data_IF_875560531085
#
_entry.id   IF_875560531085
#
_cell.length_a   1.000
_cell.length_b   1.000
_cell.length_c   1.000
_cell.angle_alpha   90.00
_cell.angle_beta   90.00
_cell.angle_gamma   90.00
#
_symmetry.space_group_name_H-M   'P 1'
#
loop_
_entity.id
_entity.type
_entity.pdbx_description
1 polymer ?
#
# COMPACT_ATOMS: atom_id res chain seq x y z
N UNK A 1 -3.89 1.85 15.80
CA UNK A 1 -4.90 1.84 14.85
C UNK A 1 -4.75 3.09 14.41
N UNK A 2 -3.84 3.81 13.00
CA UNK A 2 -3.78 4.80 12.51
C UNK A 2 -5.15 5.24 11.88
N UNK A 3 -5.78 6.33 12.56
CA UNK A 3 -7.00 7.00 12.07
C UNK A 3 -6.83 6.87 10.52
N UNK A 4 -8.04 7.03 10.14
CA UNK A 4 -8.37 7.16 8.78
C UNK A 4 -7.73 7.91 8.17
N UNK A 5 -8.38 9.38 9.03
CA UNK A 5 -6.92 10.95 8.53
C UNK A 5 -5.38 10.73 8.57
N UNK A 6 -4.64 9.62 9.76
CA UNK A 6 -3.74 9.92 9.60
C UNK A 6 -3.05 8.98 8.34
N UNK A 7 -4.16 7.90 8.07
CA UNK A 7 -3.20 7.43 6.58
C UNK A 7 -3.57 8.07 5.57
N UNK A 8 -4.40 9.05 4.91
CA UNK A 8 -3.81 10.04 4.11
C UNK A 8 -2.35 10.42 4.39
N UNK A 9 -2.06 10.96 5.25
CA UNK A 9 -1.16 12.31 5.71
C UNK A 9 0.11 10.92 5.75
N UNK A 10 0.20 9.33 6.15
CA UNK A 10 1.30 8.36 5.84
C UNK A 10 2.03 8.75 4.58
N UNK A 11 3.10 7.84 4.31
CA UNK A 11 4.23 8.09 3.26
C UNK A 11 3.61 6.95 2.61
N UNK A 12 2.83 6.28 2.81
CA UNK A 12 1.98 4.90 2.21
C UNK A 12 0.88 5.70 1.28
N UNK A 13 -0.12 6.40 2.17
CA UNK A 13 -0.85 7.10 1.36
C UNK A 13 -0.38 8.03 0.66
N UNK A 14 0.55 8.98 0.23
CA UNK A 14 0.58 10.03 -0.63
C UNK A 14 1.40 8.90 -2.08
N UNK A 15 2.25 7.95 -1.16
CA UNK A 15 2.74 6.99 -2.44
C UNK A 15 1.54 6.73 -3.29
N UNK A 16 0.68 6.18 -2.90
CA UNK A 16 -0.65 5.61 -3.57
C UNK A 16 -1.27 6.58 -3.85
N UNK A 17 -1.74 7.43 -3.45
CA UNK A 17 -2.08 8.79 -4.08
C UNK A 17 -1.49 9.57 -5.37
N UNK A 18 -0.12 9.17 -5.64
CA UNK A 18 0.67 9.66 -6.63
C UNK A 18 1.01 8.30 -7.68
N UNK A 19 1.34 7.15 -7.29
CA UNK A 19 0.89 6.28 -8.00
C UNK A 19 -0.31 6.02 -8.65
N UNK A 20 -1.05 6.21 -8.59
CA UNK A 20 -2.84 6.87 -8.95
C UNK A 20 -2.43 7.78 -9.91
N UNK A 21 -2.08 8.98 -9.60
CA UNK A 21 -1.90 9.92 -10.65
C UNK A 21 -1.15 9.58 -11.56
N UNK A 22 0.17 8.70 -11.52
CA UNK A 22 0.68 8.32 -12.89
C UNK A 22 0.21 7.67 -13.61
N UNK A 23 -0.46 6.40 -13.16
CA UNK A 23 -1.35 5.59 -14.23
C UNK A 23 -2.70 6.44 -14.34
N UNK A 24 -3.02 6.93 -14.51
CA UNK A 24 -4.08 8.02 -14.62
C UNK A 24 -3.30 8.70 -15.78
N UNK A 25 -2.56 9.10 -15.23
CA UNK A 25 -2.30 10.33 -16.68
C UNK A 25 -1.51 9.49 -18.00
N UNK A 26 -0.57 8.48 -17.09
CA UNK A 26 -0.01 7.55 -18.74
C UNK A 26 -1.02 6.95 -19.45
N UNK A 27 -2.32 6.32 -18.71
CA UNK A 27 -3.62 5.88 -19.48
C UNK A 27 -4.05 6.69 -20.17
N UNK A 28 -4.43 7.89 -19.59
CA UNK A 28 -5.20 9.00 -20.52
C UNK A 28 -4.20 9.49 -21.97
N UNK A 29 -2.81 9.81 -21.67
CA UNK A 29 -1.76 9.91 -22.86
C UNK A 29 -2.20 8.58 -23.67
N UNK A 30 -1.69 8.02 -23.00
CA UNK A 30 -1.37 6.55 -24.11
C UNK A 30 -3.37 6.44 -24.59
N UNK A 31 -4.04 6.48 -24.39
CA UNK A 31 -5.35 6.52 -25.35
C UNK A 31 -5.77 7.67 -26.31
N UNK A 32 -5.02 8.84 -25.57
CA UNK A 32 -5.02 9.82 -26.49
C UNK A 32 -3.99 10.26 -28.03
N UNK A 33 -3.15 9.32 -27.55
CA UNK A 33 -1.74 9.86 -28.59
C UNK A 33 -1.42 8.07 -29.00
N UNK A 34 -1.57 7.31 -28.34
CA UNK A 34 -1.04 5.77 -28.42
C UNK A 34 -1.60 5.05 -29.69
N UNK A 35 -1.33 5.49 -31.14
CA UNK A 35 -2.14 5.14 -32.11
C UNK A 35 -1.58 3.68 -33.06
N UNK A 36 -1.50 2.79 -31.82
CA UNK A 36 -0.69 0.96 -31.78
C UNK A 36 -1.79 0.10 -32.99
N UNK A 37 -2.14 0.07 -34.30
CA UNK A 37 -2.78 -0.31 -34.78
C UNK A 37 -2.88 -1.48 -35.03
N UNK A 38 -1.39 -2.14 -35.09
CA UNK A 38 -0.46 -3.19 -35.29
C UNK A 38 -0.81 -4.50 -34.15
N UNK A 39 -0.77 -3.85 -32.74
CA UNK A 39 -1.12 -4.61 -31.95
C UNK A 39 -2.15 -4.65 -30.91
N UNK A 40 -3.17 -4.24 -31.67
CA UNK A 40 -4.71 -4.08 -30.68
C UNK A 40 -5.21 -4.56 -29.78
N UNK A 41 -5.03 -5.84 -29.58
CA UNK A 41 -4.97 -6.75 -28.74
C UNK A 41 -4.29 -6.50 -27.43
N UNK A 42 -3.21 -5.84 -27.72
CA UNK A 42 -2.10 -5.62 -26.19
C UNK A 42 -2.66 -4.07 -26.06
N UNK A 43 -2.39 -3.07 -26.74
CA UNK A 43 -3.35 -2.38 -26.36
C UNK A 43 -4.86 -1.89 -25.38
N UNK A 44 -5.25 -3.05 -25.80
CA UNK A 44 -6.43 -2.97 -25.29
C UNK A 44 -6.25 -3.82 -24.05
N UNK A 45 -5.59 -4.84 -24.02
CA UNK A 45 -4.76 -5.30 -22.57
C UNK A 45 -4.03 -4.26 -21.63
N UNK A 46 -3.09 -3.38 -22.01
CA UNK A 46 -2.61 -2.21 -21.52
C UNK A 46 -3.74 -1.22 -20.75
N UNK A 47 -5.06 -0.91 -21.24
CA UNK A 47 -6.01 0.40 -21.30
C UNK A 47 -6.77 -0.59 -20.04
N UNK A 48 -6.84 -1.97 -19.93
CA UNK A 48 -7.83 -2.59 -19.07
C UNK A 48 -7.47 -2.39 -17.80
N UNK A 49 -6.05 -3.34 -17.70
CA UNK A 49 -4.92 -3.65 -17.02
C UNK A 49 -4.97 -2.21 -15.80
N UNK A 50 -4.44 -1.25 -16.71
CA UNK A 50 -4.27 -0.01 -15.99
C UNK A 50 -5.31 0.66 -15.45
N UNK A 51 -6.59 0.88 -16.20
CA UNK A 51 -8.15 1.02 -15.09
C UNK A 51 -8.40 0.07 -14.29
N UNK A 52 -8.19 -1.28 -14.72
CA UNK A 52 -8.66 -2.22 -13.34
C UNK A 52 -7.60 -2.17 -12.04
N UNK A 53 -6.07 -1.45 -12.54
CA UNK A 53 -5.43 -1.44 -11.37
C UNK A 53 -5.58 -0.04 -10.59
N UNK A 54 -5.77 0.98 -11.55
CA UNK A 54 -6.73 2.34 -10.94
C UNK A 54 -7.75 2.38 -10.29
N UNK A 55 -8.82 1.27 -10.06
CA UNK A 55 -10.08 0.84 -9.84
C UNK A 55 -9.57 0.24 -8.29
N UNK A 56 -8.79 -0.63 -8.55
CA UNK A 56 -8.28 -1.62 -7.28
C UNK A 56 -7.74 -0.56 -6.51
N UNK A 57 -6.62 -0.22 -6.79
CA UNK A 57 -5.85 1.13 -5.92
C UNK A 57 -6.91 1.91 -5.44
N UNK A 58 -7.98 2.75 -5.79
CA UNK A 58 -8.86 3.68 -5.38
C UNK A 58 -9.70 3.06 -4.38
N UNK A 59 -10.26 1.74 -5.17
CA UNK A 59 -11.12 0.79 -3.64
C UNK A 59 -10.47 0.62 -2.32
N UNK A 60 -9.25 0.23 -2.04
CA UNK A 60 -8.16 -0.14 -1.51
C UNK A 60 -7.75 1.24 -0.89
N UNK A 61 -7.30 2.40 -1.36
CA UNK A 61 -7.28 3.67 -0.90
C UNK A 61 -8.65 4.14 0.44
N UNK A 62 -10.17 3.88 -0.46
CA UNK A 62 -11.10 4.15 0.11
C UNK A 62 -11.63 3.44 1.75
N UNK A 63 -11.10 2.02 1.39
CA UNK A 63 -11.25 1.47 2.63
C UNK A 63 -10.54 1.31 3.35
N UNK A 64 -9.67 2.00 3.82
CA UNK A 64 -7.98 2.21 4.33
C UNK A 64 -8.87 3.61 4.81
N UNK A 65 -9.25 4.61 3.98
CA UNK A 65 -9.39 6.41 3.88
C UNK A 65 -10.49 5.97 5.42
N UNK A 66 -11.46 5.30 5.50
CA UNK A 66 -12.79 5.18 5.89
C UNK A 66 -13.16 4.38 6.91
N UNK A 67 -11.95 3.10 7.37
CA UNK A 67 -11.41 2.73 8.55
C UNK A 67 -12.68 1.61 8.64
N UNK A 68 -13.29 0.78 7.28
CA UNK A 68 -14.10 0.39 7.16
C UNK A 68 -14.51 -1.58 8.24
N UNK A 69 -12.50 -1.23 8.24
CA UNK A 69 -12.31 -2.98 9.13
C UNK A 69 -11.83 -3.08 10.44
N UNK A 70 -12.87 -2.92 11.56
CA UNK A 70 -12.93 -3.22 12.84
C UNK A 70 -12.36 -4.14 13.19
N UNK A 71 -12.40 -5.59 13.08
CA UNK A 71 -11.80 -6.91 12.75
C UNK A 71 -9.79 -7.10 13.03
N UNK A 72 -9.39 -7.30 13.75
CA UNK A 72 -8.23 -7.48 13.62
C UNK A 72 -8.10 -8.53 13.38
N UNK A 73 -8.44 -9.67 13.08
CA UNK A 73 -8.30 -11.00 11.97
C UNK A 73 -8.16 -10.27 10.32
N UNK A 74 -9.35 -9.73 10.21
CA UNK A 74 -9.82 -9.49 8.95
C UNK A 74 -8.58 -8.27 8.89
N UNK A 75 -8.41 -7.25 9.28
CA UNK A 75 -7.15 -6.37 9.35
C UNK A 75 -6.17 -6.99 8.23
N UNK A 76 -5.21 -8.04 9.40
CA UNK A 76 -4.19 -9.43 8.54
C UNK A 76 -4.50 -9.36 7.43
N UNK A 77 -5.29 -10.07 7.06
CA UNK A 77 -5.83 -10.76 5.67
C UNK A 77 -5.92 -9.73 4.40
N UNK A 78 -6.35 -8.67 4.74
CA UNK A 78 -6.23 -7.33 4.34
C UNK A 78 -5.03 -6.89 3.54
N UNK A 79 -4.06 -6.90 4.35
CA UNK A 79 -3.07 -6.32 4.37
C UNK A 79 -1.79 -6.91 3.55
N UNK A 80 -1.70 -8.55 3.43
CA UNK A 80 -1.56 -9.56 3.06
C UNK A 80 -2.20 -9.74 1.25
N UNK A 81 -2.77 -9.69 1.28
CA UNK A 81 -3.97 -9.53 -0.13
C UNK A 81 -3.70 -8.23 -0.86
N UNK A 82 -3.52 -7.05 -0.36
CA UNK A 82 -2.99 -5.73 -1.16
C UNK A 82 -1.86 -5.93 -1.53
N UNK A 83 -0.62 -6.54 -0.84
CA UNK A 83 0.93 -6.42 -0.69
C UNK A 83 0.35 -7.63 -2.24
N UNK A 84 -0.17 -8.68 -1.89
CA UNK A 84 -0.22 -9.61 -3.20
C UNK A 84 -0.81 -9.09 -4.57
N UNK A 85 -1.91 -8.66 -4.04
CA UNK A 85 -2.49 -7.75 -5.55
C UNK A 85 -1.80 -6.36 -5.72
N UNK A 86 -0.92 -5.44 -5.07
CA UNK A 86 0.05 -5.20 -5.75
C UNK A 86 0.86 -5.40 -6.54
N UNK A 87 1.74 -6.37 -6.19
CA UNK A 87 2.96 -7.06 -7.13
C UNK A 87 2.50 -7.92 -8.30
N UNK A 88 0.88 -8.64 -8.19
CA UNK A 88 -0.08 -8.70 -8.92
C UNK A 88 -0.10 -7.48 -10.28
N UNK A 89 -0.35 -6.78 -10.21
CA UNK A 89 -0.77 -5.51 -10.80
C UNK A 89 0.55 -5.05 -11.30
N UNK A 90 1.72 -5.03 -10.26
CA UNK A 90 2.97 -4.42 -10.26
C UNK A 90 3.70 -5.43 -11.58
N UNK A 91 3.93 -7.08 -11.94
CA UNK A 91 4.04 -7.50 -12.63
C UNK A 91 3.36 -7.52 -14.02
N UNK A 92 2.33 -7.67 -13.90
CA UNK A 92 1.50 -7.41 -14.78
C UNK A 92 1.29 -5.81 -15.99
N UNK A 93 1.66 -5.20 -15.48
CA UNK A 93 1.96 -3.86 -15.58
C UNK A 93 3.11 -3.35 -16.48
N UNK A 94 4.65 -4.18 -15.71
CA UNK A 94 5.43 -4.29 -16.51
C UNK A 94 5.88 -4.70 -17.26
N UNK A 95 5.32 -6.66 -17.64
CA UNK A 95 5.00 -7.27 -18.80
C UNK A 95 4.32 -6.12 -19.81
N UNK A 96 3.32 -5.92 -19.55
CA UNK A 96 2.49 -5.67 -21.03
C UNK A 96 3.08 -3.94 -21.10
N UNK A 97 3.67 -3.17 -19.97
CA UNK A 97 4.21 -1.91 -20.97
C UNK A 97 5.66 -2.30 -21.71
N UNK A 98 6.74 -3.09 -20.74
CA UNK A 98 7.67 -3.68 -22.42
C UNK A 98 7.28 -4.36 -23.33
N UNK A 99 5.85 -4.58 -23.82
CA UNK A 99 5.44 -5.91 -24.78
C UNK A 99 4.98 -4.35 -25.57
N UNK A 100 4.04 -3.40 -25.05
CA UNK A 100 3.68 -2.03 -25.55
C UNK A 100 5.30 -1.57 -26.32
N UNK A 101 6.21 -0.92 -25.55
CA UNK A 101 7.34 -0.51 -25.59
C UNK A 101 7.81 -0.79 -26.77
N UNK A 102 8.10 -2.41 -27.42
CA UNK A 102 8.79 -3.22 -28.33
C UNK A 102 7.89 -3.33 -29.26
N UNK A 103 6.48 -3.21 -29.53
CA UNK A 103 5.82 -3.35 -30.48
C UNK A 103 4.93 -2.12 -31.10
N UNK A 104 4.89 -1.06 -30.18
CA UNK A 104 4.48 0.17 -30.85
C UNK A 104 5.33 1.52 -30.55
N UNK A 105 6.47 1.58 -30.08
CA UNK A 105 7.36 2.50 -30.16
C UNK A 105 8.36 2.88 -31.17
N UNK A 106 8.53 1.55 -32.25
CA UNK A 106 9.70 1.39 -32.82
C UNK A 106 9.02 2.87 -34.12
N UNK A 107 8.48 3.89 -34.29
CA UNK A 107 8.61 4.46 -35.02
C UNK A 107 7.57 5.86 -35.30
N UNK A 108 7.45 6.33 -34.31
CA UNK A 108 6.76 7.71 -33.98
C UNK A 108 6.69 9.14 -32.71
N UNK A 109 7.00 10.12 -32.86
CA UNK A 109 7.44 10.79 -32.06
C UNK A 109 7.58 10.82 -31.15
N UNK A 110 8.71 11.56 -30.07
CA UNK A 110 9.16 11.59 -28.23
C UNK A 110 8.16 11.68 -27.35
N UNK A 111 6.51 11.79 -27.61
CA UNK A 111 5.75 12.09 -26.91
C UNK A 111 4.73 10.60 -26.54
N UNK A 112 5.04 10.25 -27.70
CA UNK A 112 4.22 8.70 -27.59
C UNK A 112 5.40 7.81 -26.19
N UNK A 113 6.57 8.12 -26.24
CA UNK A 113 7.64 7.75 -25.27
C UNK A 113 7.03 7.79 -23.93
N UNK A 114 6.50 8.83 -23.51
CA UNK A 114 6.19 9.01 -22.52
C UNK A 114 5.15 8.16 -21.40
N UNK A 115 4.17 7.71 -21.79
CA UNK A 115 3.00 6.86 -21.12
C UNK A 115 3.44 5.99 -20.44
N UNK A 116 4.31 4.87 -20.91
CA UNK A 116 4.82 3.22 -21.01
C UNK A 116 6.04 3.57 -19.95
N UNK A 117 6.83 4.58 -19.28
CA UNK A 117 7.68 4.74 -18.12
C UNK A 117 6.92 5.52 -17.35
N UNK A 118 6.07 6.14 -17.49
CA UNK A 118 4.84 6.80 -16.49
C UNK A 118 3.93 5.76 -15.92
N UNK A 119 3.95 4.62 -16.62
CA UNK A 119 3.28 3.67 -15.82
C UNK A 119 4.00 2.37 -15.34
N UNK A 120 5.18 2.52 -15.60
CA UNK A 120 6.26 1.36 -14.91
C UNK A 120 6.68 2.41 -13.72
N UNK A 121 6.73 3.79 -13.41
CA UNK A 121 7.07 3.88 -12.12
C UNK A 121 5.91 4.04 -11.38
N UNK A 122 4.43 4.36 -11.52
CA UNK A 122 3.67 4.55 -10.67
C UNK A 122 3.16 2.93 -10.29
N UNK A 123 3.74 1.53 -11.62
CA UNK A 123 3.48 0.71 -10.98
C UNK A 123 4.59 0.15 -10.14
N UNK A 124 5.91 1.06 -10.28
CA UNK A 124 6.75 1.15 -8.73
C UNK A 124 6.20 0.77 -7.26
N UNK A 125 6.01 2.59 -7.57
CA UNK A 125 4.88 3.15 -6.62
C UNK A 125 4.18 2.59 -5.93
N UNK A 126 3.18 1.74 -6.53
CA UNK A 126 2.28 0.86 -5.97
C UNK A 126 2.98 -0.06 -5.05
N UNK A 127 4.21 -0.71 -5.90
CA UNK A 127 4.80 -2.57 -4.93
C UNK A 127 5.35 -1.57 -4.27
N UNK A 128 5.72 -0.71 -3.79
CA UNK A 128 6.58 0.67 -2.79
C UNK A 128 5.46 0.78 -1.78
N UNK A 129 4.74 1.22 -1.99
CA UNK A 129 3.41 1.82 -1.33
C UNK A 129 2.66 0.22 -0.73
N UNK A 130 2.35 -0.68 -0.75
CA UNK A 130 2.65 -1.73 -0.54
C UNK A 130 2.87 -2.54 0.80
N UNK A 131 4.60 -2.60 0.33
CA UNK A 131 5.50 -2.82 1.29
C UNK A 131 5.40 -2.17 2.24
N UNK A 132 5.61 -0.86 1.83
CA UNK A 132 5.23 0.30 3.02
C UNK A 132 4.12 -0.25 3.89
N UNK A 133 3.22 -0.23 4.03
CA UNK A 133 1.94 -0.77 4.64
C UNK A 133 2.22 -2.13 5.10
N UNK A 134 2.99 -3.12 4.87
CA UNK A 134 3.02 -4.42 4.71
C UNK A 134 4.09 -4.20 6.42
N UNK A 135 5.03 -3.66 6.34
CA UNK A 135 6.36 -3.16 7.22
C UNK A 135 5.13 -2.45 8.04
N UNK A 136 4.84 -1.53 8.06
CA UNK A 136 4.67 -0.54 9.13
C UNK A 136 3.49 -1.35 9.71
N UNK A 137 2.82 -2.28 9.40
CA UNK A 137 1.71 -2.93 10.16
C UNK A 137 2.65 -4.13 10.63
N UNK A 138 3.69 -4.86 9.94
CA UNK A 138 4.34 -5.95 11.13
C UNK A 138 5.56 -5.26 12.32
N UNK A 139 5.64 -3.84 11.92
CA UNK A 139 5.92 -3.56 12.92
C UNK A 139 5.37 -2.82 14.22
N UNK A 140 4.45 -2.89 13.63
CA UNK A 140 3.28 -2.31 15.06
C UNK A 140 2.71 -3.62 15.57
N UNK A 141 2.71 -4.72 15.18
CA UNK A 141 2.56 -6.22 15.52
C UNK A 141 3.78 -6.66 16.77
N UNK A 142 5.01 -6.11 16.42
CA UNK A 142 6.26 -6.67 17.10
C UNK A 142 5.74 -5.90 18.42
N UNK A 143 5.54 -4.54 18.19
CA UNK A 143 5.72 -3.58 19.32
C UNK A 143 4.59 -4.04 20.16
N UNK A 144 3.19 -4.44 19.93
CA UNK A 144 2.21 -4.93 20.46
C UNK A 144 2.53 -6.19 21.67
N UNK A 145 3.19 -7.05 20.83
CA UNK A 145 3.92 -8.41 21.26
C UNK A 145 4.65 -8.12 22.12
N UNK A 146 5.57 -7.03 22.33
CA UNK A 146 6.88 -6.49 23.45
C UNK A 146 6.06 -5.91 24.36
N UNK A 147 4.89 -5.23 24.10
CA UNK A 147 4.00 -4.35 25.38
C UNK A 147 3.23 -5.71 26.07
N UNK A 148 2.73 -6.59 25.76
CA UNK A 148 2.10 -7.91 26.42
C UNK A 148 2.86 -8.64 26.80
N UNK A 149 4.48 -8.57 26.19
CA UNK A 149 5.17 -9.49 27.53
C UNK A 149 5.85 -8.87 28.20
N UNK A 150 5.82 -7.49 28.69
CA UNK A 150 6.56 -6.56 30.02
C UNK A 150 5.60 -6.80 30.81
N UNK A 151 5.90 -7.85 32.13
CA UNK A 151 5.13 -8.19 32.86
C UNK A 151 4.46 -6.50 34.11
N UNK A 152 3.15 -6.36 33.92
CA UNK A 152 2.39 -5.37 34.84
C UNK A 152 3.45 -5.01 36.19
N UNK A 153 4.33 -4.66 35.96
CA UNK A 153 5.34 -4.31 37.16
C UNK A 153 4.58 -2.93 37.61
N UNK A 154 3.25 -2.64 38.29
CA UNK A 154 2.74 -0.94 37.94
C UNK A 154 1.46 -1.68 39.06
N UNK A 155 1.96 -2.14 40.09
CA UNK A 155 1.18 -2.28 41.24
C UNK A 155 2.08 -1.57 42.13
N UNK A 156 2.10 0.14 42.41
CA UNK A 156 2.76 0.82 43.68
C UNK A 156 2.42 -0.03 45.13
N UNK A 157 3.12 -1.08 45.84
CA UNK A 157 2.93 -1.32 46.53
C UNK A 157 2.71 -0.44 47.80
N UNK A 158 1.19 -0.17 48.20
CA UNK A 158 1.37 0.79 49.01
C UNK A 158 1.61 0.05 50.36
N UNK A 159 2.77 0.25 50.63
CA UNK A 159 3.27 -0.66 52.30
C UNK A 159 2.62 0.67 53.47
N UNK A 160 1.77 0.37 54.02
CA UNK A 160 1.12 0.38 55.51
C UNK A 160 1.96 0.80 56.21
N UNK A 161 2.98 1.83 56.69
CA UNK A 161 3.50 1.66 58.04
C UNK A 161 2.91 1.95 58.94
N UNK A 162 2.49 0.78 59.37
CA UNK A 162 1.91 0.56 61.12
C UNK A 162 1.22 -0.84 61.42
N UNK A 163 2.34 -1.70 61.29
CA UNK A 163 2.47 -2.49 62.91
C UNK A 163 3.55 -3.12 62.95
N UNK A 164 4.95 -2.48 63.44
CA UNK A 164 6.00 -3.45 63.65
C UNK A 164 6.27 -2.90 65.27
N UNK A 165 5.60 -3.25 66.19
CA UNK A 165 6.23 -3.32 67.68
C UNK A 165 5.60 -4.19 68.04
N UNK A 166 6.35 -5.34 68.02
CA UNK A 166 5.97 -6.53 68.89
C UNK A 166 7.16 -6.41 70.12
N UNK A 167 6.98 -6.15 71.16
CA UNK A 167 7.88 -5.91 72.21
C UNK A 167 8.35 -6.98 72.79
N UNK A 168 9.72 -7.06 73.10
CA UNK A 168 10.72 -8.05 73.61
C UNK A 168 10.38 -7.91 75.15
N UNK A 169 9.26 -9.04 75.55
CA UNK A 169 9.39 -8.94 77.47
C UNK A 169 9.23 -10.47 78.02
N UNK A 170 9.78 -10.65 78.82
CA UNK A 170 10.31 -12.01 79.43
C UNK A 170 11.10 -12.96 78.78
#
# INVERSE_FOLDING_TARGET
MLSGAGFILSSAGILKVISLLCLIIGGLIFVTSGDCNESRFWAVTYIVTTTVSAVLAMLSYTIYALDLIKSTTALKIQHIAEITVAYIVFTLLLIVSIIMMTQCTSKKYALDYIPEPLTMIGAVLMAIGGTLLFLDWRSKERIDDIQMNIPRLSEPHRTNPHLSRKSILV
#
